data_IF_348539457504
#
_entry.id   IF_348539457504
#
_cell.length_a   1.000
_cell.length_b   1.000
_cell.length_c   1.000
_cell.angle_alpha   90.00
_cell.angle_beta   90.00
_cell.angle_gamma   90.00
#
_symmetry.space_group_name_H-M   'P 1'
#
loop_
_entity.id
_entity.type
_entity.pdbx_description
1 polymer ?
#
# COMPACT_ATOMS: atom_id res chain seq x y z
N UNK A 1 4.78 27.49 16.87
CA UNK A 1 5.09 27.43 15.30
C UNK A 1 5.76 26.70 14.68
N UNK A 2 7.27 26.08 15.14
CA UNK A 2 8.09 24.93 14.69
C UNK A 2 7.47 23.80 14.71
N UNK A 3 6.96 23.59 15.89
CA UNK A 3 6.39 21.86 15.43
C UNK A 3 5.47 21.32 14.70
N UNK A 4 4.70 22.50 14.30
CA UNK A 4 3.67 22.36 12.94
C UNK A 4 4.66 21.95 11.86
N UNK A 5 5.80 22.93 11.32
CA UNK A 5 6.52 22.97 10.52
C UNK A 5 6.86 21.64 10.52
N UNK A 6 7.37 20.94 11.20
CA UNK A 6 8.72 20.07 11.79
C UNK A 6 7.42 18.82 11.10
N UNK A 7 6.31 18.55 11.48
CA UNK A 7 5.18 17.76 11.05
C UNK A 7 4.76 17.73 9.64
N UNK A 8 4.63 18.66 8.97
CA UNK A 8 4.65 18.76 7.80
C UNK A 8 5.71 18.48 6.91
N UNK A 9 7.00 18.97 7.30
CA UNK A 9 8.39 18.13 6.33
C UNK A 9 8.12 16.46 7.00
N UNK A 10 7.77 15.94 7.63
CA UNK A 10 7.59 14.47 8.37
C UNK A 10 6.44 13.89 7.24
N UNK A 11 5.36 14.47 7.02
CA UNK A 11 4.43 14.11 5.82
C UNK A 11 4.61 14.16 4.33
N UNK A 12 5.93 15.34 4.04
CA UNK A 12 6.10 15.19 2.57
C UNK A 12 7.16 14.15 2.54
N UNK A 13 8.00 13.90 3.13
CA UNK A 13 8.84 12.62 3.57
C UNK A 13 8.33 11.28 2.73
N UNK A 14 7.44 11.12 3.97
CA UNK A 14 6.08 10.10 3.92
C UNK A 14 5.21 9.59 2.93
N UNK A 15 5.02 10.62 1.63
CA UNK A 15 4.19 10.38 0.19
C UNK A 15 5.26 10.62 -0.29
N UNK A 16 6.98 10.85 -0.15
CA UNK A 16 7.63 10.60 -1.08
C UNK A 16 7.57 9.15 -1.09
N UNK A 17 8.26 8.55 0.15
CA UNK A 17 8.49 7.08 0.49
C UNK A 17 7.51 6.31 -0.23
N UNK A 18 6.05 6.39 0.29
CA UNK A 18 5.26 5.69 -0.23
C UNK A 18 5.13 5.75 -2.20
N UNK A 19 5.25 6.46 -2.50
CA UNK A 19 5.21 6.63 -4.19
C UNK A 19 6.56 5.80 -4.53
N UNK A 20 7.74 6.19 -4.23
CA UNK A 20 8.77 4.92 -4.19
C UNK A 20 8.47 3.74 -3.41
N UNK A 21 7.95 3.63 -3.12
CA UNK A 21 7.77 2.07 -2.68
C UNK A 21 6.46 1.65 -3.70
N UNK A 22 5.75 2.65 -4.36
CA UNK A 22 4.76 1.48 -6.03
C UNK A 22 5.50 1.63 -6.47
N UNK A 23 6.43 2.59 -7.40
CA UNK A 23 7.35 2.38 -8.15
C UNK A 23 7.98 1.36 -8.18
N UNK A 24 8.60 0.88 -6.97
CA UNK A 24 9.26 -0.13 -7.01
C UNK A 24 8.49 -1.37 -7.23
N UNK A 25 7.42 -1.62 -6.50
CA UNK A 25 6.68 -2.43 -6.44
C UNK A 25 6.49 -2.87 -8.14
N UNK A 26 6.13 -1.69 -8.63
CA UNK A 26 5.53 -1.99 -9.83
C UNK A 26 6.63 -2.21 -11.67
N UNK A 27 8.06 -2.08 -10.92
CA UNK A 27 9.20 -2.37 -11.75
C UNK A 27 9.16 -3.52 -11.21
N UNK A 28 9.36 -4.06 -10.40
CA UNK A 28 9.57 -5.87 -9.71
C UNK A 28 8.40 -6.57 -10.25
N UNK A 29 7.19 -6.00 -10.26
CA UNK A 29 5.77 -7.09 -10.86
C UNK A 29 6.54 -6.73 -12.84
N UNK A 30 6.56 -5.67 -13.09
CA UNK A 30 6.93 -5.80 -14.70
C UNK A 30 7.99 -6.51 -15.24
N UNK A 31 9.22 -6.48 -14.49
CA UNK A 31 10.52 -7.87 -14.96
C UNK A 31 10.08 -9.21 -14.58
N UNK A 32 9.13 -9.33 -13.19
CA UNK A 32 8.72 -10.65 -12.83
C UNK A 32 7.51 -10.69 -14.31
N UNK A 33 6.88 -10.43 -14.40
CA UNK A 33 5.74 -10.67 -15.55
C UNK A 33 6.13 -11.03 -16.61
N UNK A 34 7.07 -10.68 -17.61
CA UNK A 34 8.12 -10.39 -18.26
C UNK A 34 8.93 -11.98 -18.34
N UNK A 35 9.55 -12.52 -16.94
CA UNK A 35 10.42 -13.55 -16.93
C UNK A 35 9.46 -14.66 -16.66
N UNK A 36 8.31 -14.84 -16.21
CA UNK A 36 7.30 -15.36 -15.86
C UNK A 36 6.88 -15.91 -17.69
N UNK A 37 6.53 -14.75 -18.47
CA UNK A 37 6.20 -14.98 -19.86
C UNK A 37 6.88 -16.08 -20.40
N UNK A 38 8.58 -15.44 -20.51
CA UNK A 38 9.46 -16.54 -21.00
C UNK A 38 9.51 -18.06 -20.34
N UNK A 39 9.05 -18.09 -19.41
CA UNK A 39 9.32 -19.80 -18.62
C UNK A 39 8.04 -20.11 -19.28
N UNK A 40 6.99 -19.27 -19.32
CA UNK A 40 5.62 -20.07 -19.82
C UNK A 40 5.75 -20.63 -21.15
N UNK A 41 6.51 -19.74 -22.36
CA UNK A 41 6.69 -19.93 -23.36
C UNK A 41 7.71 -21.35 -23.64
N UNK A 42 8.16 -21.43 -22.59
CA UNK A 42 9.39 -22.60 -22.57
C UNK A 42 8.56 -23.44 -22.37
N UNK A 43 7.43 -23.53 -21.12
CA UNK A 43 6.98 -24.75 -21.07
C UNK A 43 6.13 -25.34 -22.00
N UNK A 44 5.88 -24.29 -22.50
CA UNK A 44 4.62 -25.11 -23.57
C UNK A 44 5.20 -25.95 -24.88
N UNK A 45 6.82 -26.02 -24.78
CA UNK A 45 7.23 -26.34 -25.91
C UNK A 45 7.33 -28.24 -25.71
N UNK A 46 7.54 -28.79 -24.50
CA UNK A 46 7.85 -29.92 -24.14
C UNK A 46 7.09 -30.28 -22.48
N UNK A 47 6.41 -31.32 -22.50
CA UNK A 47 6.23 -31.72 -21.38
C UNK A 47 7.11 -31.70 -20.07
N UNK A 48 8.30 -32.48 -20.91
CA UNK A 48 9.55 -32.80 -19.62
C UNK A 48 10.13 -31.27 -18.85
N UNK A 49 10.07 -30.38 -19.40
CA UNK A 49 10.12 -28.49 -19.31
C UNK A 49 9.62 -28.52 -18.19
N UNK A 50 8.56 -29.06 -17.62
CA UNK A 50 7.74 -28.74 -16.45
C UNK A 50 8.62 -28.77 -15.31
N UNK A 51 9.47 -30.02 -15.22
CA UNK A 51 10.11 -30.24 -14.32
C UNK A 51 11.30 -29.56 -14.40
N UNK A 52 12.13 -29.63 -15.16
CA UNK A 52 12.80 -28.27 -14.97
C UNK A 52 12.62 -27.15 -14.29
N UNK A 53 12.00 -26.41 -15.12
CA UNK A 53 11.04 -24.93 -14.73
C UNK A 53 10.03 -24.28 -13.73
N UNK A 54 9.69 -25.37 -13.14
CA UNK A 54 8.29 -25.49 -12.91
C UNK A 54 8.57 -24.83 -11.84
N UNK A 55 9.66 -25.02 -10.53
CA UNK A 55 9.96 -24.51 -9.16
C UNK A 55 10.04 -23.11 -9.60
N UNK A 56 10.62 -22.62 -10.79
CA UNK A 56 11.55 -21.42 -11.51
C UNK A 56 9.98 -20.22 -11.49
N UNK A 57 9.24 -21.39 -12.16
CA UNK A 57 7.53 -20.22 -12.27
C UNK A 57 7.08 -20.37 -11.23
N UNK A 58 7.30 -20.96 -10.39
CA UNK A 58 6.16 -20.94 -8.97
C UNK A 58 7.18 -19.77 -8.03
N UNK A 59 8.63 -19.72 -7.97
CA UNK A 59 9.12 -18.31 -7.33
C UNK A 59 8.46 -17.08 -8.31
N UNK A 60 8.52 -17.05 -9.45
CA UNK A 60 8.08 -15.74 -10.38
C UNK A 60 6.58 -15.42 -9.79
N UNK A 61 5.74 -16.46 -9.51
CA UNK A 61 4.09 -16.34 -9.16
C UNK A 61 3.96 -16.14 -7.38
N UNK A 62 4.81 -16.49 -6.73
CA UNK A 62 5.33 -16.40 -5.18
C UNK A 62 5.50 -14.61 -5.48
N UNK A 63 6.70 -14.20 -6.21
CA UNK A 63 6.87 -12.77 -5.91
C UNK A 63 5.94 -12.31 -6.13
N UNK A 64 4.70 -11.81 -7.00
CA UNK A 64 3.93 -11.60 -7.87
C UNK A 64 2.76 -11.21 -6.64
N UNK A 65 2.51 -12.84 -5.82
CA UNK A 65 2.04 -12.85 -4.81
C UNK A 65 2.65 -11.74 -3.48
N UNK A 66 3.68 -11.61 -3.34
CA UNK A 66 4.30 -11.00 -2.30
C UNK A 66 4.28 -9.96 -2.74
N UNK A 67 4.12 -9.29 -4.18
CA UNK A 67 3.85 -7.86 -4.49
C UNK A 67 1.91 -7.17 -4.29
N UNK A 68 1.54 -7.93 -4.46
CA UNK A 68 0.17 -7.56 -3.81
C UNK A 68 -0.04 -7.44 -2.67
N UNK A 69 0.71 -8.51 -1.54
CA UNK A 69 -0.03 -8.12 -0.24
C UNK A 69 0.98 -6.52 -0.06
N UNK A 70 2.08 -6.11 -0.55
CA UNK A 70 2.46 -4.81 -0.72
C UNK A 70 1.70 -3.72 -0.85
N UNK A 71 1.10 -3.84 -2.18
CA UNK A 71 0.09 -2.95 -2.33
C UNK A 71 -1.37 -2.98 -1.60
N UNK A 72 -1.51 -3.86 -0.93
CA UNK A 72 -2.39 -3.69 -0.14
C UNK A 72 -2.24 -3.20 1.38
N UNK A 73 -1.43 -3.59 1.85
CA UNK A 73 -0.49 -3.09 3.00
C UNK A 73 -0.68 -1.31 2.43
N UNK A 74 0.50 -1.39 1.82
CA UNK A 74 0.23 0.66 1.09
C UNK A 74 -1.18 1.28 1.22
N UNK A 75 -1.92 0.57 0.62
CA UNK A 75 -3.29 1.18 0.35
C UNK A 75 -4.07 1.16 2.04
N UNK A 76 -3.98 0.15 2.91
CA UNK A 76 -3.90 0.29 4.05
C UNK A 76 -3.67 1.45 4.98
N UNK A 77 -2.37 1.83 4.54
CA UNK A 77 -1.51 2.78 5.14
C UNK A 77 -2.42 4.25 4.89
N UNK A 78 -2.47 4.24 3.28
CA UNK A 78 -2.91 5.63 2.85
C UNK A 78 -4.92 5.82 3.52
N UNK A 79 -5.35 4.35 3.37
CA UNK A 79 -6.11 4.33 3.89
C UNK A 79 -6.67 4.85 5.28
N UNK A 80 -5.67 4.63 5.99
CA UNK A 80 -5.82 5.21 7.53
C UNK A 80 -5.52 6.90 7.65
N UNK A 81 -4.67 6.99 6.85
CA UNK A 81 -3.95 8.68 6.88
C UNK A 81 -5.55 9.18 6.68
N UNK A 82 -6.16 8.80 5.48
CA UNK A 82 -7.21 9.60 4.99
C UNK A 82 -8.61 9.73 6.22
N UNK A 83 -8.38 8.52 6.74
CA UNK A 83 -9.41 8.44 8.00
C UNK A 83 -9.32 9.06 9.54
N UNK A 84 -7.88 9.88 9.10
CA UNK A 84 -7.50 10.63 10.14
C UNK A 84 -7.87 11.90 10.43
N UNK A 85 -9.61 12.03 10.35
CA UNK A 85 -10.53 13.39 10.50
C UNK A 85 -11.17 13.11 10.85
N UNK A 86 -12.09 11.89 11.91
CA UNK A 86 -12.80 12.10 12.94
C UNK A 86 -13.20 12.00 14.63
N UNK A 87 -11.65 12.66 14.50
CA UNK A 87 -11.60 13.16 16.04
C UNK A 87 -12.90 14.62 15.99
N UNK A 88 -13.90 14.57 16.63
CA UNK A 88 -14.43 15.83 16.95
C UNK A 88 -13.28 17.27 16.82
N UNK A 89 -13.06 18.36 16.82
CA UNK A 89 -12.12 19.21 16.92
C UNK A 89 -12.67 20.09 18.55
N UNK A 90 -12.02 20.46 19.21
CA UNK A 90 -12.30 21.00 20.38
C UNK A 90 -13.56 21.80 20.25
N UNK A 91 -14.02 22.91 19.35
CA UNK A 91 -14.71 23.53 18.85
C UNK A 91 -16.28 22.44 18.91
N UNK A 92 -16.62 21.47 18.31
CA UNK A 92 -17.12 20.73 17.81
C UNK A 92 -17.61 19.84 19.10
N UNK A 93 -16.65 19.74 20.06
CA UNK A 93 -16.69 19.29 21.53
C UNK A 93 -17.58 20.41 22.49
N UNK A 94 -16.79 21.41 22.49
CA UNK A 94 -17.82 22.62 22.94
C UNK A 94 -18.62 23.25 22.46
N UNK A 95 -19.17 22.81 21.60
CA UNK A 95 -20.66 22.52 20.82
C UNK A 95 -21.36 22.31 21.42
N UNK A 96 -21.02 20.52 21.26
CA UNK A 96 -22.32 19.26 21.95
C UNK A 96 -22.32 19.77 23.67
N UNK A 97 -21.17 19.85 23.81
CA UNK A 97 -21.11 20.01 25.50
C UNK A 97 -22.37 21.31 26.13
N UNK A 98 -22.26 22.58 25.27
CA UNK A 98 -23.38 23.67 24.97
C UNK A 98 -24.97 22.82 24.97
N UNK A 99 -24.91 22.19 23.64
CA UNK A 99 -26.37 21.77 23.46
C UNK A 99 -26.45 20.60 24.40
N UNK A 100 -25.92 19.81 25.15
CA UNK A 100 -26.12 19.26 25.96
C UNK A 100 -26.93 19.91 27.49
N UNK A 101 -26.22 20.62 27.82
CA UNK A 101 -26.42 21.65 29.04
C UNK A 101 -27.69 22.78 28.63
N UNK A 102 -28.02 22.45 26.96
CA UNK A 102 -29.23 23.42 26.95
C UNK A 102 -30.58 22.50 26.67
N UNK A 103 -30.56 20.84 26.90
CA UNK A 103 -31.39 19.93 26.41
C UNK A 103 -31.78 19.58 28.31
N UNK A 104 -30.79 19.68 28.87
CA UNK A 104 -31.02 19.15 30.62
C UNK A 104 -31.42 20.39 31.35
N UNK A 105 -31.87 21.73 30.71
CA UNK A 105 -32.31 22.45 31.99
C UNK A 105 -33.71 22.98 31.24
#
# INVERSE_FOLDING_TARGET
MERKLESRKDLGDLEEYLSKAIENINNDRAITSTLLTDVVIYLKQNEQNHKEVGQIAAKYVETLQRSNEQLVKICTILHKKNSGTTALSEKDKNELFDMINEESS
#
